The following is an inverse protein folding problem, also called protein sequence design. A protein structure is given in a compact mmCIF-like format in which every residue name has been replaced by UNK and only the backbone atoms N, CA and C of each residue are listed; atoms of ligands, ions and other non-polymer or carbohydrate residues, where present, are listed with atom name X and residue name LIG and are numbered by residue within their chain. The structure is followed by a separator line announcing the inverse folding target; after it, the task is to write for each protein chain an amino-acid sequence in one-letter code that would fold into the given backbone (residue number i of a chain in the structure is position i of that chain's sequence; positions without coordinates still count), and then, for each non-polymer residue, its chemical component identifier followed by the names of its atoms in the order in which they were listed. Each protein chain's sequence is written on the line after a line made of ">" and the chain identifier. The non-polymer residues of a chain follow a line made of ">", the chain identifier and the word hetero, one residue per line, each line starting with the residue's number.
data_IF_648173181955
#
_entry.id   IF_648173181955
#
_cell.length_a   1.000
_cell.length_b   1.000
_cell.length_c   1.000
_cell.angle_alpha   90.00
_cell.angle_beta   90.00
_cell.angle_gamma   90.00
#
_symmetry.space_group_name_H-M   'P 1'
#
loop_
_entity.id
_entity.type
_entity.pdbx_description
1 polymer ?
#
# COMPACT_ATOMS: atom_id res chain seq x y z
N UNK A 1 27.37 15.26 25.28
CA UNK A 1 27.02 15.19 26.12
C UNK A 1 25.84 15.77 25.83
N UNK A 2 24.86 15.12 24.74
CA UNK A 2 23.70 15.61 24.66
C UNK A 2 22.30 16.15 25.69
N UNK A 3 22.16 17.72 25.50
CA UNK A 3 21.34 17.79 26.80
C UNK A 3 19.96 17.42 25.89
N UNK A 4 19.03 16.73 26.88
CA UNK A 4 17.86 16.10 26.43
C UNK A 4 16.96 17.28 25.83
N UNK A 5 16.53 17.26 24.49
CA UNK A 5 15.71 18.30 24.23
C UNK A 5 14.02 18.15 25.44
N UNK A 6 13.68 19.10 25.75
CA UNK A 6 12.76 19.17 26.68
C UNK A 6 11.39 19.32 25.69
N UNK A 7 10.77 17.88 25.41
CA UNK A 7 9.56 17.23 24.87
C UNK A 7 8.57 18.68 25.34
N UNK A 8 7.99 19.75 25.05
CA UNK A 8 6.88 20.31 25.11
C UNK A 8 5.82 19.49 25.71
N UNK A 9 5.01 19.13 26.43
CA UNK A 9 3.67 19.03 26.87
C UNK A 9 2.36 19.05 25.16
N UNK A 10 2.81 19.31 24.42
CA UNK A 10 2.47 19.58 23.53
C UNK A 10 2.57 18.75 22.31
N UNK A 11 4.12 18.42 22.26
CA UNK A 11 4.85 17.14 21.51
C UNK A 11 4.24 15.97 22.40
N UNK A 12 4.59 16.00 23.01
CA UNK A 12 3.45 14.47 24.08
C UNK A 12 2.07 14.04 23.33
N UNK A 13 1.32 15.20 22.94
CA UNK A 13 0.28 14.78 22.44
C UNK A 13 0.10 14.20 21.16
N UNK A 14 1.38 13.88 20.21
CA UNK A 14 1.15 13.46 19.17
C UNK A 14 1.45 12.31 18.57
N UNK A 15 2.52 11.49 19.88
CA UNK A 15 2.62 9.99 19.60
C UNK A 15 4.05 9.79 19.90
N UNK A 16 4.40 8.79 19.11
CA UNK A 16 5.71 7.85 18.90
C UNK A 16 6.68 8.53 18.40
N UNK A 17 6.97 9.68 18.73
CA UNK A 17 8.39 10.71 18.01
C UNK A 17 9.29 10.07 18.82
N UNK A 18 11.04 10.36 18.04
CA UNK A 18 12.00 10.36 18.56
C UNK A 18 11.87 11.55 19.21
N UNK A 19 12.90 11.57 20.90
CA UNK A 19 12.99 12.38 21.89
C UNK A 19 14.44 13.41 21.18
N UNK A 20 15.02 12.94 20.30
CA UNK A 20 16.06 13.62 19.38
C UNK A 20 15.58 14.11 17.74
N UNK A 21 14.35 14.17 17.57
CA UNK A 21 13.36 14.77 17.14
C UNK A 21 13.57 16.15 16.62
N UNK A 22 14.25 17.09 15.52
CA UNK A 22 14.71 18.35 15.38
C UNK A 22 13.71 19.75 15.57
N UNK A 23 12.56 19.13 16.00
CA UNK A 23 11.69 20.37 15.67
C UNK A 23 10.16 19.90 16.56
N UNK A 24 9.66 20.49 17.25
CA UNK A 24 8.52 20.19 17.84
C UNK A 24 7.04 20.96 17.11
N UNK A 25 5.98 19.89 17.12
CA UNK A 25 5.03 19.90 16.59
C UNK A 25 3.93 20.47 17.43
N UNK A 26 3.43 21.51 17.51
CA UNK A 26 2.62 22.42 18.15
C UNK A 26 0.78 22.17 17.26
N UNK A 27 0.15 21.62 17.59
CA UNK A 27 -1.57 21.41 16.91
C UNK A 27 -1.88 22.55 16.64
N UNK A 28 -1.54 23.44 17.13
CA UNK A 28 -2.11 24.80 16.16
C UNK A 28 -1.03 25.69 15.29
N UNK A 29 -0.21 25.40 14.96
CA UNK A 29 0.76 25.63 13.85
C UNK A 29 1.13 24.91 13.31
N UNK A 30 0.19 23.68 12.85
CA UNK A 30 0.47 22.53 11.34
C UNK A 30 -0.68 23.16 10.68
N UNK A 31 0.48 23.83 9.22
CA UNK A 31 -0.70 24.82 7.87
C UNK A 31 -1.62 23.70 7.49
N UNK A 32 -0.59 22.55 7.11
CA UNK A 32 -1.44 21.34 6.30
C UNK A 32 -2.42 20.20 6.88
N UNK A 33 -2.56 20.15 8.61
CA UNK A 33 -3.28 18.80 9.18
C UNK A 33 -4.46 19.37 8.80
N UNK A 34 -4.93 20.99 9.14
CA UNK A 34 -6.37 21.00 9.58
C UNK A 34 -7.36 20.80 8.25
N UNK A 35 -6.58 20.98 6.90
CA UNK A 35 -6.76 20.89 5.77
C UNK A 35 -7.03 19.15 5.18
N UNK A 36 -6.40 18.37 5.94
CA UNK A 36 -6.03 16.85 5.49
C UNK A 36 -7.13 15.99 5.20
N UNK A 37 -8.29 16.17 6.24
CA UNK A 37 -9.71 15.70 6.54
C UNK A 37 -10.16 15.97 5.11
N UNK A 38 -10.11 17.56 4.91
CA UNK A 38 -11.11 17.70 3.44
C UNK A 38 -10.62 17.42 2.45
N UNK A 39 -9.05 17.16 2.27
CA UNK A 39 -8.43 16.64 1.12
C UNK A 39 -8.86 14.98 1.03
N UNK A 40 -8.56 14.31 2.29
CA UNK A 40 -8.98 12.64 2.59
C UNK A 40 -10.53 12.58 1.75
N UNK A 41 -11.95 13.37 2.12
CA UNK A 41 -12.47 13.67 1.41
C UNK A 41 -12.78 14.04 0.16
N UNK A 42 -12.27 15.12 -0.11
CA UNK A 42 -11.87 15.48 -1.75
C UNK A 42 -11.23 14.20 -2.57
N UNK A 43 -10.51 13.72 -2.36
CA UNK A 43 -9.31 12.27 -2.95
C UNK A 43 -10.72 11.25 -3.38
N UNK A 44 -11.83 10.88 -2.33
CA UNK A 44 -12.18 10.03 -2.03
C UNK A 44 -13.76 10.35 -3.32
N UNK A 45 -13.68 11.59 -3.07
CA UNK A 45 -14.85 12.27 -4.04
C UNK A 45 -14.51 11.97 -5.87
N UNK A 46 -13.04 12.32 -5.58
CA UNK A 46 -12.74 12.03 -7.25
C UNK A 46 -12.64 10.48 -8.27
N UNK A 47 -12.42 9.74 -6.90
CA UNK A 47 -12.65 8.30 -7.38
C UNK A 47 -13.80 7.83 -8.45
N UNK A 48 -14.94 8.33 -7.93
CA UNK A 48 -15.95 7.88 -8.83
C UNK A 48 -16.39 8.48 -10.28
N UNK A 49 -15.22 9.30 -10.37
CA UNK A 49 -15.04 10.93 -11.77
C UNK A 49 -14.00 10.20 -12.31
N UNK A 50 -13.25 9.33 -11.56
CA UNK A 50 -12.42 8.47 -12.32
C UNK A 50 -12.28 7.16 -12.71
N UNK A 51 -13.00 6.64 -12.19
CA UNK A 51 -13.40 4.99 -12.49
C UNK A 51 -14.82 4.93 -13.33
N UNK A 52 -15.43 6.02 -13.64
CA UNK A 52 -16.85 5.75 -14.00
C UNK A 52 -16.39 5.98 -15.84
N UNK A 53 -16.73 5.12 -17.08
CA UNK A 53 -16.14 4.81 -18.10
C UNK A 53 -16.72 6.29 -18.67
N UNK A 54 -15.86 6.83 -19.17
CA UNK A 54 -16.25 7.73 -20.32
C UNK A 54 -16.61 7.39 -21.89
N UNK A 55 -17.34 8.33 -22.42
CA UNK A 55 -18.04 7.61 -24.15
C UNK A 55 -16.36 7.95 -24.71
N UNK A 56 -15.41 8.88 -24.32
CA UNK A 56 -14.18 9.30 -25.26
C UNK A 56 -13.20 8.98 -24.10
N UNK A 57 -12.38 8.57 -23.89
CA UNK A 57 -11.14 8.13 -22.90
C UNK A 57 -10.34 9.06 -23.66
N UNK A 58 -8.83 9.30 -22.85
CA UNK A 58 -7.87 9.95 -23.25
C UNK A 58 -6.96 9.11 -24.85
N UNK A 59 -7.72 9.32 -25.80
CA UNK A 59 -7.36 8.79 -27.29
C UNK A 59 -5.28 8.67 -26.85
N UNK A 60 -5.18 10.19 -26.83
CA UNK A 60 -3.47 9.63 -27.25
C UNK A 60 -3.15 8.36 -25.90
N UNK A 61 -3.47 8.45 -24.63
CA UNK A 61 -2.78 7.50 -23.73
C UNK A 61 -3.26 6.51 -24.15
N UNK A 62 -4.37 6.02 -24.48
CA UNK A 62 -5.15 4.49 -24.74
C UNK A 62 -4.50 4.16 -25.40
N UNK A 63 -4.18 5.02 -26.95
CA UNK A 63 -3.41 4.12 -27.90
C UNK A 63 -1.64 3.67 -26.92
N UNK A 64 -1.09 4.17 -26.72
CA UNK A 64 0.18 3.73 -26.12
C UNK A 64 -0.17 2.66 -24.99
N UNK A 65 -1.35 2.74 -24.23
CA UNK A 65 -1.18 1.30 -23.73
C UNK A 65 -1.76 0.29 -24.62
N UNK A 66 -2.78 0.34 -25.60
CA UNK A 66 -3.35 -0.47 -26.42
C UNK A 66 -2.04 -0.99 -27.39
N UNK A 67 -1.11 -0.46 -27.42
CA UNK A 67 -0.05 -0.55 -28.27
C UNK A 67 1.03 -1.06 -27.45
N UNK A 68 1.42 -1.11 -26.41
CA UNK A 68 2.17 -2.20 -25.57
C UNK A 68 1.57 -3.07 -25.17
N UNK A 69 0.33 -3.39 -24.50
CA UNK A 69 -0.27 -4.31 -24.05
C UNK A 69 -0.42 -5.33 -25.58
N UNK A 70 -0.91 -4.80 -26.97
CA UNK A 70 -0.78 -5.56 -28.12
C UNK A 70 0.78 -5.95 -28.23
N UNK A 71 2.12 -5.49 -27.98
CA UNK A 71 2.90 -6.23 -28.11
C UNK A 71 3.32 -7.15 -26.95
N UNK A 72 2.20 -6.87 -25.51
CA UNK A 72 2.73 -8.04 -25.08
C UNK A 72 1.62 -9.73 -25.15
N UNK A 73 0.42 -9.35 -25.83
CA UNK A 73 -0.47 -10.41 -25.87
C UNK A 73 -0.20 -11.02 -27.25
N UNK A 74 0.04 -10.51 -28.32
CA UNK A 74 -0.07 -10.80 -29.76
C UNK A 74 0.91 -12.04 -29.89
N UNK A 75 2.20 -11.77 -29.25
CA UNK A 75 2.88 -13.17 -29.50
C UNK A 75 2.55 -14.17 -28.62
N UNK A 76 1.96 -14.27 -27.56
CA UNK A 76 1.42 -15.02 -26.84
C UNK A 76 -0.17 -15.50 -27.18
N UNK A 77 -0.85 -14.74 -27.50
CA UNK A 77 -1.94 -15.15 -28.62
C UNK A 77 -1.25 -16.06 -29.67
N UNK A 78 -0.39 -15.64 -30.48
CA UNK A 78 0.01 -16.48 -31.68
C UNK A 78 0.85 -18.08 -31.21
N UNK A 79 1.67 -17.91 -30.50
CA UNK A 79 1.87 -19.18 -29.89
C UNK A 79 1.16 -20.38 -29.33
N UNK A 80 0.22 -19.85 -28.44
CA UNK A 80 -1.36 -20.31 -28.14
C UNK A 80 -2.24 -21.04 -29.03
N UNK A 81 -2.29 -20.09 -30.28
CA UNK A 81 -2.93 -20.63 -31.62
C UNK A 81 -2.27 -21.90 -32.26
N UNK A 82 -0.86 -21.94 -31.93
CA UNK A 82 -0.31 -22.52 -33.04
C UNK A 82 0.56 -23.48 -32.06
N UNK A 83 -0.20 -24.24 -30.82
CA UNK A 83 0.18 -25.11 -30.00
C UNK A 83 1.38 -25.39 -29.26
N UNK A 84 2.34 -24.60 -29.35
CA UNK A 84 3.48 -24.03 -28.98
C UNK A 84 3.79 -23.74 -27.25
N UNK A 85 3.50 -24.32 -26.39
CA UNK A 85 3.28 -24.27 -25.10
C UNK A 85 3.41 -25.98 -24.76
N UNK A 86 4.08 -26.39 -24.16
CA UNK A 86 3.73 -27.73 -23.88
C UNK A 86 3.27 -28.07 -22.74
N UNK A 87 3.07 -26.70 -21.74
CA UNK A 87 2.04 -26.81 -20.64
C UNK A 87 1.04 -25.36 -20.69
N UNK A 88 0.14 -25.80 -19.54
CA UNK A 88 -0.91 -24.55 -19.40
C UNK A 88 -0.29 -23.57 -18.52
N UNK A 89 0.56 -24.30 -17.58
CA UNK A 89 1.66 -23.85 -16.69
C UNK A 89 2.55 -22.78 -17.32
N UNK A 90 3.94 -23.28 -18.07
CA UNK A 90 4.51 -22.94 -19.37
C UNK A 90 4.03 -21.03 -19.73
N UNK A 91 2.57 -21.50 -20.66
CA UNK A 91 1.63 -20.98 -21.03
C UNK A 91 1.65 -19.23 -20.35
N UNK A 92 0.94 -19.82 -18.53
CA UNK A 92 0.65 -18.59 -17.67
C UNK A 92 1.87 -18.21 -17.47
N UNK A 93 2.76 -18.62 -17.40
CA UNK A 93 4.48 -18.20 -17.24
C UNK A 93 4.89 -17.13 -18.23
N UNK A 94 4.46 -17.81 -19.14
CA UNK A 94 4.87 -16.52 -20.83
C UNK A 94 4.09 -14.99 -20.59
N UNK A 95 3.20 -15.90 -20.21
CA UNK A 95 1.80 -14.15 -20.24
C UNK A 95 2.26 -13.16 -19.50
N UNK A 96 2.84 -14.08 -18.29
CA UNK A 96 2.62 -13.08 -16.95
C UNK A 96 4.25 -12.15 -16.90
N UNK A 97 5.08 -12.86 -17.27
CA UNK A 97 6.63 -12.19 -17.79
C UNK A 97 6.04 -10.83 -18.64
N UNK A 98 5.22 -11.48 -20.11
CA UNK A 98 5.33 -10.14 -20.65
C UNK A 98 3.74 -9.24 -20.14
N UNK A 99 3.50 -9.50 -19.51
CA UNK A 99 2.52 -8.71 -18.57
C UNK A 99 3.56 -7.81 -18.02
N UNK A 100 4.50 -8.09 -17.17
CA UNK A 100 5.59 -7.79 -16.28
C UNK A 100 5.80 -6.44 -17.22
N UNK A 101 6.61 -6.99 -17.81
CA UNK A 101 7.35 -6.26 -19.15
C UNK A 101 6.31 -4.94 -19.84
N UNK A 102 5.17 -5.06 -20.12
CA UNK A 102 4.39 -3.84 -20.11
C UNK A 102 4.01 -3.57 -19.52
N UNK A 103 3.99 -3.79 -18.34
CA UNK A 103 3.29 -2.75 -17.05
C UNK A 103 4.50 -1.81 -16.41
N UNK A 104 5.85 -2.43 -16.64
CA UNK A 104 7.31 -1.40 -16.07
C UNK A 104 7.28 -0.55 -17.37
N UNK A 105 6.73 -0.84 -18.85
CA UNK A 105 6.88 -0.11 -19.45
C UNK A 105 6.09 1.14 -19.86
N UNK A 106 4.40 0.94 -19.24
CA UNK A 106 3.81 1.98 -18.99
C UNK A 106 3.46 3.29 -18.41
N UNK A 107 5.05 2.74 -17.19
CA UNK A 107 5.53 3.40 -16.08
C UNK A 107 4.64 3.21 -15.06
N UNK A 108 4.95 4.38 -13.82
CA UNK A 108 4.60 4.62 -12.58
C UNK A 108 3.14 3.65 -12.07
N UNK A 109 2.24 4.52 -12.83
CA UNK A 109 0.24 4.39 -12.04
C UNK A 109 0.47 2.55 -12.62
N UNK A 110 0.81 2.05 -14.08
CA UNK A 110 0.91 0.77 -14.14
C UNK A 110 1.78 -0.25 -13.18
N UNK A 111 3.01 0.10 -12.64
CA UNK A 111 3.85 -0.63 -11.53
C UNK A 111 3.07 -0.89 -10.64
N UNK A 112 2.39 0.62 -10.07
CA UNK A 112 1.74 0.44 -8.59
C UNK A 112 0.52 -0.32 -9.03
N UNK A 113 -0.47 -0.70 -9.81
CA UNK A 113 -1.05 -1.02 -10.27
C UNK A 113 -0.80 -2.62 -9.89
N UNK A 114 0.66 -3.15 -10.86
CA UNK A 114 0.72 -4.68 -10.32
C UNK A 114 1.48 -4.77 -9.30
N UNK A 115 1.76 -3.68 -8.69
CA UNK A 115 2.15 -4.53 -6.77
C UNK A 115 0.87 -4.27 -5.98
N UNK A 116 -0.16 -3.63 -6.52
CA UNK A 116 -1.38 -4.11 -5.69
C UNK A 116 -1.58 -5.61 -6.03
N UNK A 117 -1.74 -6.07 -7.42
CA UNK A 117 -2.30 -7.50 -8.33
C UNK A 117 -1.04 -8.44 -7.08
N UNK A 118 0.09 -8.32 -7.26
CA UNK A 118 1.12 -9.24 -6.23
C UNK A 118 0.94 -9.04 -5.05
N UNK A 119 -0.12 -8.20 -4.52
CA UNK A 119 -0.40 -8.66 -2.77
C UNK A 119 -1.48 -9.13 -2.81
N UNK A 120 -1.98 -9.84 -4.02
CA UNK A 120 -3.45 -10.74 -4.21
C UNK A 120 -3.45 -12.18 -4.28
N UNK A 121 -2.66 -12.83 -3.45
CA UNK A 121 -2.49 -14.25 -3.18
C UNK A 121 -3.84 -14.61 -3.19
N UNK A 122 -3.88 -15.93 -4.22
CA UNK A 122 -5.32 -16.96 -4.31
C UNK A 122 -6.29 -16.26 -5.22
N UNK A 123 -5.90 -14.68 -4.94
CA UNK A 123 -6.42 -14.15 -6.32
C UNK A 123 -6.74 -14.29 -7.48
N UNK A 124 -5.28 -14.11 -7.95
CA UNK A 124 -4.94 -14.02 -9.39
C UNK A 124 -3.97 -15.39 -8.99
N UNK A 125 -3.41 -15.97 -10.73
CA UNK A 125 -2.86 -16.92 -10.56
C UNK A 125 -1.42 -16.47 -10.20
N UNK A 126 -1.15 -18.00 -9.69
CA UNK A 126 0.48 -17.63 -8.88
C UNK A 126 1.85 -16.91 -9.80
N UNK A 127 1.40 -17.59 -11.27
CA UNK A 127 2.83 -16.96 -12.01
C UNK A 127 3.11 -15.56 -12.03
N UNK A 128 1.17 -14.71 -12.14
CA UNK A 128 1.35 -13.45 -12.51
C UNK A 128 1.90 -12.48 -10.92
N UNK A 129 1.64 -13.37 -9.97
CA UNK A 129 2.09 -12.73 -8.53
C UNK A 129 3.30 -12.73 -8.59
N UNK A 130 3.66 -13.95 -8.93
CA UNK A 130 4.94 -14.05 -8.54
C UNK A 130 5.92 -13.30 -9.73
N UNK A 131 5.81 -12.84 -11.05
CA UNK A 131 5.95 -11.81 -12.03
C UNK A 131 6.22 -10.31 -10.86
N UNK A 132 4.82 -9.97 -10.67
CA UNK A 132 4.92 -8.75 -10.17
C UNK A 132 5.28 -8.48 -9.21
N UNK A 133 5.28 -9.19 -8.19
CA UNK A 133 6.66 -9.33 -7.19
C UNK A 133 7.89 -8.35 -7.46
N UNK A 134 8.53 -8.80 -8.64
CA UNK A 134 9.08 -8.54 -8.90
C UNK A 134 9.12 -7.25 -10.00
N UNK A 135 7.97 -6.49 -9.81
CA UNK A 135 7.71 -5.32 -10.59
C UNK A 135 8.49 -4.22 -9.57
N UNK A 136 9.68 -3.53 -9.77
CA UNK A 136 10.64 -2.81 -9.27
C UNK A 136 10.03 -1.52 -8.61
N UNK A 137 10.17 -1.13 -7.58
CA UNK A 137 9.88 0.24 -7.07
C UNK A 137 10.70 1.65 -7.72
N UNK A 138 11.88 0.45 -7.92
CA UNK A 138 12.96 1.61 -8.79
C UNK A 138 12.81 1.88 -9.92
N UNK A 139 11.83 3.15 -10.04
CA UNK A 139 12.40 3.98 -11.59
C UNK A 139 13.31 4.87 -11.38
N UNK A 140 13.98 5.13 -12.60
CA UNK A 140 15.01 5.76 -12.84
C UNK A 140 14.81 7.21 -11.98
N UNK A 141 15.78 7.53 -11.17
CA UNK A 141 15.50 9.37 -10.99
C UNK A 141 15.02 10.12 -11.83
N UNK A 142 14.53 10.90 -11.45
CA UNK A 142 14.36 12.34 -12.88
C UNK A 142 15.25 13.29 -12.22
N UNK A 143 16.01 14.21 -13.46
CA UNK A 143 17.28 14.94 -13.24
C UNK A 143 17.17 16.03 -12.17
N UNK A 144 18.25 16.35 -11.42
CA UNK A 144 17.75 17.22 -10.33
C UNK A 144 17.17 18.55 -10.26
N UNK A 145 17.37 18.89 -11.40
CA UNK A 145 16.68 20.02 -11.91
C UNK A 145 15.16 20.33 -12.04
N UNK A 146 14.78 19.43 -12.37
CA UNK A 146 12.95 19.31 -12.31
C UNK A 146 12.52 19.13 -10.38
N UNK A 147 13.48 18.47 -10.27
CA UNK A 147 13.05 18.36 -8.60
C UNK A 147 13.05 19.67 -8.24
N UNK A 148 14.45 20.06 -8.11
CA UNK A 148 14.75 21.92 -7.71
C UNK A 148 13.20 22.43 -7.93
N UNK A 149 13.39 22.63 -9.00
CA UNK A 149 11.71 23.67 -9.48
C UNK A 149 10.54 23.04 -9.10
N UNK A 150 10.31 21.74 -8.78
CA UNK A 150 9.30 21.21 -8.04
C UNK A 150 9.24 21.77 -7.06
N UNK A 151 10.15 21.49 -5.75
CA UNK A 151 10.37 22.59 -4.88
C UNK A 151 10.18 23.76 -4.41
N UNK A 152 11.05 24.51 -5.28
CA UNK A 152 11.43 25.86 -5.39
C UNK A 152 9.80 26.57 -5.50
N UNK A 153 8.45 25.81 -6.58
CA UNK A 153 7.55 25.83 -6.88
C UNK A 153 6.45 25.94 -5.92
N UNK A 154 6.96 24.39 -5.35
CA UNK A 154 5.95 24.18 -3.97
C UNK A 154 5.97 25.09 -2.98
N UNK A 155 6.98 25.59 -2.35
CA UNK A 155 7.91 25.80 -1.01
C UNK A 155 7.58 27.62 -1.23
N UNK A 156 7.56 28.20 -2.62
CA UNK A 156 7.50 29.82 -3.14
C UNK A 156 8.74 30.29 -2.58
N UNK A 157 10.24 29.67 -2.38
CA UNK A 157 11.13 30.36 -2.33
C UNK A 157 12.30 29.47 -2.92
N UNK A 158 13.62 30.14 -3.01
CA UNK A 158 14.88 29.49 -3.75
C UNK A 158 15.37 28.50 -2.55
N UNK A 159 15.65 27.48 -2.91
CA UNK A 159 16.52 26.29 -1.99
C UNK A 159 17.30 26.39 -1.35
N UNK A 160 18.17 27.52 -1.78
CA UNK A 160 18.91 28.10 -0.80
C UNK A 160 18.51 28.78 0.32
N UNK A 161 17.20 29.38 0.93
CA UNK A 161 16.57 29.77 1.41
C UNK A 161 15.97 28.71 2.25
N UNK A 162 15.94 27.30 2.23
CA UNK A 162 15.40 26.76 3.01
C UNK A 162 16.58 25.54 3.31
N UNK A 163 17.39 25.61 2.78
CA UNK A 163 18.13 24.12 2.94
C UNK A 163 19.70 24.91 2.57
N UNK A 164 20.46 24.26 3.39
CA UNK A 164 21.99 24.54 3.61
C UNK A 164 22.87 23.64 2.41
N UNK A 165 22.45 22.28 2.32
CA UNK A 165 22.69 21.48 1.61
C UNK A 165 21.29 20.98 1.28
N UNK A 166 21.20 20.27 0.20
CA UNK A 166 20.63 19.28 -0.61
C UNK A 166 21.07 18.22 -1.43
N UNK A 167 21.70 17.02 -1.26
CA UNK A 167 22.40 16.24 -2.31
C UNK A 167 21.34 15.96 -3.47
N UNK A 168 21.80 15.80 -4.71
CA UNK A 168 21.55 16.20 -5.90
C UNK A 168 20.97 14.59 -6.25
N UNK A 169 21.70 13.64 -6.34
CA UNK A 169 21.80 12.10 -5.67
C UNK A 169 20.64 11.70 -5.12
N UNK A 170 19.53 10.83 -5.77
CA UNK A 170 18.10 10.51 -5.06
C UNK A 170 18.99 9.08 -4.24
N UNK A 171 18.43 9.39 -2.89
CA UNK A 171 18.67 8.16 -1.68
C UNK A 171 17.64 7.26 -2.49
N UNK A 172 16.61 7.42 -3.08
CA UNK A 172 15.28 6.79 -3.53
C UNK A 172 14.69 7.17 -4.68
N UNK A 173 14.41 6.42 -5.39
CA UNK A 173 13.47 6.79 -6.55
C UNK A 173 12.48 5.69 -6.81
N UNK A 174 10.96 5.89 -6.09
CA UNK A 174 9.90 4.68 -6.47
C UNK A 174 8.68 5.70 -7.64
N UNK A 175 7.78 4.92 -7.59
CA UNK A 175 7.01 5.12 -8.83
C UNK A 175 6.39 6.42 -8.69
N UNK A 176 6.45 6.79 -7.85
CA UNK A 176 5.52 8.39 -7.54
C UNK A 176 6.45 9.34 -7.03
N UNK A 177 7.46 9.39 -6.42
CA UNK A 177 8.38 10.30 -6.04
C UNK A 177 9.79 9.69 -5.73
N UNK A 178 10.72 10.82 -5.52
CA UNK A 178 11.82 10.36 -5.22
C UNK A 178 12.27 11.22 -3.86
N UNK A 179 13.13 10.54 -3.31
CA UNK A 179 13.62 10.85 -1.49
C UNK A 179 15.33 11.57 -1.91
N UNK A 180 15.29 12.70 -1.60
CA UNK A 180 16.52 13.44 -1.25
C UNK A 180 17.19 13.70 -0.05
N UNK A 181 18.56 13.48 0.56
CA UNK A 181 18.71 13.80 1.75
C UNK A 181 19.07 15.46 1.92
N UNK A 182 18.98 16.22 2.89
CA UNK A 182 19.45 17.53 2.90
C UNK A 182 19.47 18.20 3.99
N UNK A 183 20.11 19.39 4.66
CA UNK A 183 20.11 19.96 5.86
C UNK A 183 19.22 20.90 5.73
N UNK A 184 18.62 21.28 6.58
CA UNK A 184 18.03 22.96 6.59
C UNK A 184 18.71 23.99 7.15
N UNK A 185 18.44 25.49 6.69
CA UNK A 185 19.23 26.57 7.25
C UNK A 185 19.84 26.27 8.87
N UNK A 186 18.78 25.92 9.81
CA UNK A 186 18.79 26.05 10.93
C UNK A 186 19.57 24.62 11.19
N UNK A 187 20.14 23.59 10.51
CA UNK A 187 20.94 22.65 10.94
C UNK A 187 20.38 21.29 10.80
N UNK A 188 19.33 20.98 10.55
CA UNK A 188 18.78 19.84 10.79
C UNK A 188 18.78 18.80 9.46
N UNK A 189 19.44 17.44 10.00
CA UNK A 189 19.20 16.42 8.70
C UNK A 189 18.21 16.11 8.60
N UNK A 190 17.71 16.18 7.84
CA UNK A 190 16.05 15.58 6.96
C UNK A 190 16.03 15.15 5.31
N UNK A 191 15.18 14.50 5.62
CA UNK A 191 14.62 13.68 4.04
C UNK A 191 13.66 14.59 3.30
N UNK A 192 13.62 14.65 2.16
CA UNK A 192 13.11 15.73 1.38
C UNK A 192 12.20 14.75 0.30
N UNK A 193 11.00 13.96 0.40
CA UNK A 193 10.27 13.44 -0.56
C UNK A 193 9.77 14.46 -1.27
N UNK A 194 9.62 14.46 -2.84
CA UNK A 194 9.39 15.09 -4.11
C UNK A 194 8.39 14.27 -4.89
N UNK A 195 7.43 14.44 -5.26
CA UNK A 195 6.89 13.98 -5.80
C UNK A 195 7.34 14.25 -7.52
N UNK A 196 7.08 13.23 -8.42
CA UNK A 196 7.98 13.63 -10.11
C UNK A 196 6.91 14.10 -10.77
N UNK A 197 7.67 15.35 -11.34
CA UNK A 197 6.92 15.75 -12.25
C UNK A 197 6.05 15.18 -13.12
N UNK A 198 4.55 15.44 -13.73
CA UNK A 198 3.50 15.36 -14.28
C UNK A 198 2.84 14.11 -13.64
N UNK A 199 3.14 13.25 -12.74
CA UNK A 199 2.61 12.15 -12.32
C UNK A 199 1.28 12.39 -11.71
N UNK A 200 0.37 13.14 -11.03
CA UNK A 200 -0.61 13.16 -10.83
C UNK A 200 -1.19 13.50 -12.05
N UNK A 201 -0.85 14.27 -13.11
CA UNK A 201 -2.01 13.82 -14.43
C UNK A 201 -1.61 12.84 -15.29
N UNK A 202 -0.79 12.08 -15.27
CA UNK A 202 -0.40 10.65 -15.75
C UNK A 202 -1.36 9.72 -14.97
N UNK A 203 -1.36 9.88 -14.35
CA UNK A 203 -2.46 8.96 -12.82
C UNK A 203 -3.74 8.94 -13.62
N UNK A 204 -3.88 10.74 -13.32
CA UNK A 204 -5.59 10.59 -13.66
C UNK A 204 -5.88 10.09 -15.00
N UNK A 205 -4.73 10.10 -15.94
CA UNK A 205 -5.28 9.64 -17.41
C UNK A 205 -5.36 8.62 -17.40
N UNK A 206 -4.79 7.93 -16.90
CA UNK A 206 -4.47 6.16 -16.70
C UNK A 206 -5.27 5.15 -16.42
N UNK A 207 -6.13 6.51 -14.87
CA UNK A 207 -7.22 5.43 -14.32
C UNK A 207 -8.66 5.75 -15.20
N UNK A 208 -8.28 6.83 -16.16
CA UNK A 208 -9.63 6.81 -17.35
C UNK A 208 -9.73 6.20 -18.13
N UNK A 209 -8.39 5.36 -18.75
CA UNK A 209 -8.18 4.26 -19.65
C UNK A 209 -8.83 3.28 -18.96
N UNK A 210 -8.33 2.79 -18.07
CA UNK A 210 -8.07 1.92 -16.96
C UNK A 210 -9.79 1.68 -16.69
N UNK A 211 -10.85 2.34 -16.36
CA UNK A 211 -12.14 2.66 -16.06
C UNK A 211 -12.77 2.12 -17.44
N UNK A 212 -11.94 2.25 -18.71
CA UNK A 212 -12.45 2.32 -20.02
C UNK A 212 -12.60 1.12 -20.65
N UNK A 213 -11.52 0.25 -20.15
CA UNK A 213 -11.02 -0.86 -21.02
C UNK A 213 -11.72 -2.34 -19.81
N UNK A 214 -11.85 -1.87 -18.55
CA UNK A 214 -12.27 -2.78 -17.12
C UNK A 214 -13.32 -3.78 -17.80
N UNK A 215 -14.70 -2.75 -18.39
CA UNK A 215 -15.70 -3.34 -18.63
C UNK A 215 -15.64 -4.22 -19.57
N UNK A 216 -14.72 -3.99 -20.59
CA UNK A 216 -14.51 -4.97 -21.75
C UNK A 216 -13.56 -5.95 -21.48
N UNK A 217 -13.16 -5.90 -20.57
CA UNK A 217 -12.51 -7.54 -19.81
C UNK A 217 -13.35 -8.44 -18.94
N UNK A 218 -14.21 -8.06 -18.70
CA UNK A 218 -15.19 -8.95 -18.18
C UNK A 218 -16.08 -10.06 -18.68
N UNK A 219 -15.89 -11.37 -18.21
CA UNK A 219 -15.85 -12.59 -18.69
C UNK A 219 -14.92 -13.00 -19.91
N UNK A 220 -13.99 -11.98 -20.59
CA UNK A 220 -13.53 -12.64 -21.35
C UNK A 220 -11.82 -12.50 -21.40
N UNK A 221 -11.57 -12.54 -20.10
CA UNK A 221 -10.25 -13.43 -19.40
C UNK A 221 -10.31 -14.06 -18.12
N UNK A 222 -9.83 -15.46 -17.82
CA UNK A 222 -10.41 -16.11 -17.13
C UNK A 222 -9.71 -15.45 -15.43
N UNK A 223 -8.83 -14.62 -15.46
CA UNK A 223 -8.18 -13.83 -14.37
C UNK A 223 -9.18 -12.99 -14.03
N UNK A 224 -10.19 -12.14 -15.15
CA UNK A 224 -11.45 -11.32 -15.15
C UNK A 224 -12.35 -11.60 -14.30
N UNK A 225 -12.74 -13.31 -14.75
CA UNK A 225 -13.56 -13.41 -13.55
C UNK A 225 -13.48 -13.65 -12.24
N UNK A 226 -12.49 -13.74 -11.65
CA UNK A 226 -11.86 -13.66 -10.55
C UNK A 226 -11.58 -12.82 -9.79
N UNK A 227 -11.46 -11.38 -10.58
CA UNK A 227 -11.01 -10.25 -9.99
C UNK A 227 -11.27 -8.72 -10.62
N UNK A 228 -12.86 -9.05 -10.57
CA UNK A 228 -13.90 -8.33 -11.23
C UNK A 228 -13.25 -6.43 -11.51
N UNK A 229 -12.59 -6.70 -12.85
CA UNK A 229 -11.82 -5.42 -13.18
C UNK A 229 -11.89 -3.89 -13.04
N UNK A 230 -13.43 -4.02 -13.11
CA UNK A 230 -13.94 -2.47 -12.83
C UNK A 230 -13.76 -2.06 -11.22
N UNK A 231 -14.03 -2.82 -10.61
CA UNK A 231 -14.18 -3.28 -8.69
C UNK A 231 -12.37 -3.05 -8.21
N UNK A 232 -11.17 -3.81 -9.54
CA UNK A 232 -10.09 -3.73 -9.37
C UNK A 232 -9.75 -1.75 -9.54
N UNK A 233 -10.09 -1.83 -10.78
CA UNK A 233 -9.53 0.03 -10.71
C UNK A 233 -10.63 0.89 -10.30
N UNK A 234 -11.29 0.99 -9.00
CA UNK A 234 -11.92 1.33 -8.25
C UNK A 234 -10.60 1.54 -7.24
N UNK A 235 -10.84 0.63 -6.35
CA UNK A 235 -9.35 -0.16 -5.30
C UNK A 235 -8.31 0.45 -5.73
N UNK A 236 -7.72 0.55 -6.86
CA UNK A 236 -6.75 0.81 -6.79
C UNK A 236 -6.92 2.26 -6.81
N UNK A 237 -8.06 2.88 -7.71
CA UNK A 237 -7.88 4.68 -7.66
C UNK A 237 -8.42 5.27 -6.26
N UNK A 238 -8.78 4.59 -5.60
CA UNK A 238 -9.35 4.85 -3.76
C UNK A 238 -7.63 5.08 -3.15
N UNK A 239 -6.46 4.03 -3.57
CA UNK A 239 -5.39 3.76 -2.74
C UNK A 239 -4.61 5.02 -3.56
N UNK A 240 -3.93 4.90 -4.87
CA UNK A 240 -3.24 5.80 -5.46
C UNK A 240 -3.81 7.28 -5.35
N UNK A 241 -4.77 7.73 -5.75
CA UNK A 241 -5.37 9.07 -5.63
C UNK A 241 -4.72 9.76 -4.01
N UNK A 242 -4.77 9.23 -2.99
CA UNK A 242 -4.80 9.50 -1.48
C UNK A 242 -3.25 9.86 -1.85
N UNK A 243 -2.27 9.03 -2.41
CA UNK A 243 -0.97 9.35 -2.37
C UNK A 243 -0.07 10.42 -3.39
N UNK A 244 -1.27 11.12 -4.18
CA UNK A 244 -0.87 11.90 -4.91
C UNK A 244 -0.79 13.32 -3.87
N UNK A 245 -1.09 13.38 -2.85
CA UNK A 245 -0.99 14.36 -2.07
C UNK A 245 -0.21 14.15 -0.85
N UNK A 246 1.11 14.91 -0.36
CA UNK A 246 1.78 14.80 0.99
C UNK A 246 1.32 15.13 2.02
N UNK A 247 0.71 16.20 1.97
CA UNK A 247 -0.08 16.60 3.13
C UNK A 247 -1.07 15.43 3.68
N UNK A 248 -1.78 14.64 2.69
CA UNK A 248 -2.30 13.11 3.38
C UNK A 248 -1.16 12.32 4.33
N UNK A 249 -0.01 12.40 3.63
CA UNK A 249 0.94 11.20 4.11
C UNK A 249 1.36 11.99 5.17
N UNK A 250 1.48 13.27 5.39
CA UNK A 250 2.18 13.77 6.73
C UNK A 250 1.02 13.83 7.98
N UNK A 251 -0.28 13.64 7.53
CA UNK A 251 -1.31 13.85 8.69
C UNK A 251 -1.44 12.35 9.12
N UNK A 252 -0.97 10.97 8.02
CA UNK A 252 -1.07 9.83 8.09
C UNK A 252 -0.14 9.39 9.41
N UNK A 253 1.19 10.28 9.13
CA UNK A 253 2.30 9.77 10.10
C UNK A 253 1.49 10.62 11.17
N UNK A 254 0.83 11.41 11.96
CA UNK A 254 0.44 11.72 12.61
C UNK A 254 -0.43 10.19 13.29
N UNK A 255 -1.40 10.51 12.62
CA UNK A 255 -2.52 9.38 12.89
C UNK A 255 -2.02 8.14 13.57
N UNK A 256 -0.74 7.44 12.63
CA UNK A 256 0.10 6.51 13.25
C UNK A 256 0.90 6.37 14.34
N UNK A 257 1.31 7.65 14.67
CA UNK A 257 2.31 8.31 15.94
C UNK A 257 1.57 8.18 17.04
N UNK A 258 0.05 8.85 16.68
CA UNK A 258 -1.05 8.85 18.14
C UNK A 258 -1.36 7.40 18.86
N UNK A 259 -1.90 6.56 17.42
CA UNK A 259 -1.67 5.31 17.55
C UNK A 259 -1.43 4.26 18.31
N UNK A 260 0.37 4.33 18.30
CA UNK A 260 1.22 3.93 18.65
C UNK A 260 1.12 4.34 20.18
N UNK A 261 0.95 5.56 20.36
CA UNK A 261 1.15 6.03 21.95
C UNK A 261 0.08 5.69 22.43
N UNK A 262 -1.30 5.71 22.12
CA UNK A 262 -2.74 5.13 22.94
C UNK A 262 -2.27 3.86 23.06
N UNK A 263 -1.60 3.25 22.04
CA UNK A 263 -1.14 1.55 22.12
C UNK A 263 0.27 1.45 22.98
N UNK A 264 0.62 2.21 24.08
CA UNK A 264 1.95 2.01 24.50
C UNK A 264 3.02 1.46 23.86
N UNK A 265 2.78 1.21 22.59
CA UNK A 265 4.06 0.73 21.37
C UNK A 265 5.30 1.49 21.18
N UNK A 266 5.65 1.38 22.99
CA UNK A 266 7.09 2.43 22.70
C UNK A 266 8.53 2.10 21.97
N UNK A 267 8.62 1.09 21.29
CA UNK A 267 8.89 0.42 20.33
C UNK A 267 9.19 0.67 18.47
N UNK A 268 8.33 1.49 18.32
CA UNK A 268 8.31 2.09 17.60
C UNK A 268 8.36 3.59 17.78
N UNK A 269 9.13 4.02 16.38
CA UNK A 269 9.06 5.71 15.87
C UNK A 269 8.35 6.07 14.41
N UNK A 270 8.06 6.70 14.65
CA UNK A 270 7.32 7.69 13.18
C UNK A 270 8.81 9.09 13.00
N UNK A 271 8.70 9.05 11.69
CA UNK A 271 9.58 10.27 11.18
C UNK A 271 8.65 11.66 11.48
N UNK A 272 9.24 12.84 12.41
CA UNK A 272 8.67 13.39 12.41
C UNK A 272 8.04 14.54 11.28
N UNK A 273 7.48 14.76 10.64
CA UNK A 273 6.91 15.45 9.36
C UNK A 273 7.33 17.31 10.21
N UNK A 274 7.63 18.07 9.03
CA UNK A 274 8.03 18.97 9.37
C UNK A 274 6.90 19.97 9.37
N UNK A 275 6.25 20.84 10.33
CA UNK A 275 5.19 21.98 10.30
C UNK A 275 4.95 22.60 9.51
N UNK A 276 5.96 22.87 8.58
CA UNK A 276 5.43 24.23 7.56
C UNK A 276 6.19 23.59 6.37
N UNK A 277 6.77 22.52 5.95
CA UNK A 277 7.62 22.27 4.66
C UNK A 277 6.82 21.13 4.24
N UNK A 278 5.74 20.68 4.54
CA UNK A 278 4.42 19.36 3.97
C UNK A 278 3.29 19.99 2.74
N UNK A 279 3.38 19.90 1.45
CA UNK A 279 2.81 20.67 0.38
C UNK A 279 2.53 19.13 -0.25
N UNK A 280 1.30 19.48 -1.45
CA UNK A 280 0.91 18.35 -1.87
C UNK A 280 1.78 17.82 -2.73
N UNK A 281 3.28 18.44 -2.89
CA UNK A 281 3.95 17.49 -4.26
C UNK A 281 5.38 17.28 -3.12
N UNK A 282 5.92 18.34 -1.89
CA UNK A 282 6.94 17.81 -1.13
C UNK A 282 6.53 17.89 0.30
N UNK A 283 7.15 16.75 0.37
CA UNK A 283 7.53 16.79 2.45
C UNK A 283 8.73 16.44 2.80
N UNK A 284 9.07 17.16 3.63
CA UNK A 284 10.29 17.32 4.35
C UNK A 284 9.67 16.98 5.95
N UNK A 285 10.88 15.99 6.45
CA UNK A 285 10.44 14.83 7.11
C UNK A 285 12.04 14.44 7.86
N UNK A 286 11.91 14.13 9.57
CA UNK A 286 13.16 13.68 10.09
C UNK A 286 13.94 12.43 9.20
N UNK A 287 14.92 12.63 9.07
CA UNK A 287 15.94 11.67 8.87
C UNK A 287 16.20 11.11 9.60
N UNK A 288 15.72 9.30 9.43
CA UNK A 288 15.81 8.58 10.25
C UNK A 288 17.12 7.37 9.49
N UNK A 289 17.54 6.58 10.40
CA UNK A 289 18.74 5.32 10.10
C UNK A 289 18.52 4.50 10.81
N UNK A 290 18.96 3.45 10.45
CA UNK A 290 19.21 2.35 10.75
C UNK A 290 19.69 0.93 10.33
N UNK A 291 19.31 -0.26 10.71
CA UNK A 291 19.53 -1.39 9.69
C UNK A 291 18.48 -1.81 8.75
N UNK A 292 18.71 -1.94 7.88
CA UNK A 292 17.32 -2.47 7.02
C UNK A 292 16.70 -3.48 7.53
N UNK A 293 15.53 -3.72 7.61
CA UNK A 293 14.63 -4.51 8.43
C UNK A 293 14.95 -6.26 7.55
N UNK A 294 15.81 -6.41 6.54
CA UNK A 294 16.56 -7.64 6.34
C UNK A 294 17.26 -8.13 6.41
N UNK A 295 18.59 -7.10 6.78
CA UNK A 295 19.66 -7.30 7.60
C UNK A 295 19.55 -8.12 8.67
N UNK A 296 19.20 -8.91 8.88
CA UNK A 296 19.57 -9.89 10.37
C UNK A 296 20.43 -10.42 10.61
N UNK A 297 22.07 -9.88 10.06
CA UNK A 297 23.10 -10.47 10.57
C UNK A 297 23.47 -9.73 11.09
N UNK A 298 23.17 -8.02 10.31
CA UNK A 298 24.36 -6.59 10.89
C UNK A 298 23.00 -6.47 12.41
N UNK A 299 22.10 -6.75 12.50
CA UNK A 299 21.42 -6.45 13.65
C UNK A 299 21.85 -7.27 14.32
N UNK A 300 21.66 -8.68 14.27
CA UNK A 300 22.64 -9.58 15.42
C UNK A 300 23.96 -9.60 15.88
N UNK A 301 24.90 -9.06 15.02
CA UNK A 301 25.95 -8.33 15.41
C UNK A 301 26.07 -7.21 16.14
N UNK A 302 25.04 -6.64 15.71
CA UNK A 302 24.51 -5.23 16.92
C UNK A 302 24.34 -5.64 18.24
N UNK A 303 23.84 -6.73 18.12
CA UNK A 303 22.88 -7.27 19.94
C UNK A 303 21.65 -7.39 19.99
N UNK A 304 20.95 -6.90 18.63
CA UNK A 304 19.46 -6.84 18.49
C UNK A 304 18.65 -8.17 18.85
N UNK A 305 17.75 -7.91 19.07
CA UNK A 305 16.76 -9.31 19.08
C UNK A 305 15.84 -9.45 18.33
N UNK A 306 16.29 -10.18 17.14
CA UNK A 306 15.33 -9.81 16.30
C UNK A 306 14.02 -10.51 16.21
N UNK A 307 14.15 -11.47 17.51
CA UNK A 307 12.36 -12.18 18.24
C UNK A 307 11.80 -10.85 18.55
N UNK A 308 12.03 -10.55 19.26
CA UNK A 308 11.27 -8.73 19.91
C UNK A 308 11.31 -7.66 19.15
N UNK A 309 11.92 -7.77 18.07
CA UNK A 309 11.75 -6.42 16.77
C UNK A 309 9.97 -7.03 15.91
N UNK A 310 10.40 -8.53 15.51
CA UNK A 310 9.32 -9.11 14.59
C UNK A 310 7.99 -9.36 16.00
N UNK A 311 8.34 -9.44 17.21
CA UNK A 311 7.12 -9.68 18.07
C UNK A 311 6.48 -8.34 18.55
N UNK A 312 6.66 -7.69 18.91
CA UNK A 312 6.48 -6.43 18.51
C UNK A 312 5.57 -5.84 17.64
N UNK A 313 6.67 -5.85 16.42
CA UNK A 313 5.69 -5.26 15.06
C UNK A 313 4.02 -6.48 15.37
N UNK A 314 4.47 -7.43 15.31
CA UNK A 314 2.97 -8.62 15.27
C UNK A 314 1.90 -7.82 16.32
N UNK A 315 2.32 -7.36 17.11
CA UNK A 315 1.49 -6.66 18.36
C UNK A 315 1.08 -5.32 17.66
N UNK A 316 1.55 -4.58 17.51
CA UNK A 316 1.46 -3.46 17.36
C UNK A 316 0.87 -3.66 16.00
N UNK A 317 0.78 -4.11 15.01
CA UNK A 317 0.02 -3.86 13.71
C UNK A 317 -1.04 -4.42 14.01
N UNK A 318 -1.63 -5.85 14.75
CA UNK A 318 -2.82 -5.85 14.96
C UNK A 318 -3.26 -5.49 16.45
N UNK A 319 -2.73 -4.60 17.02
CA UNK A 319 -3.80 -3.69 18.17
C UNK A 319 -4.19 -2.86 17.35
N UNK A 320 -3.13 -2.01 16.30
CA UNK A 320 -3.56 -1.20 15.75
C UNK A 320 -4.30 -1.03 14.90
N UNK A 321 -4.77 -2.26 14.44
CA UNK A 321 -5.95 -2.73 13.00
C UNK A 321 -7.05 -2.99 13.77
N UNK A 322 -7.47 -4.09 15.42
CA UNK A 322 -8.63 -4.37 15.86
C UNK A 322 -8.95 -3.65 17.00
N UNK A 323 -7.86 -3.09 17.65
CA UNK A 323 -8.31 -2.07 18.67
C UNK A 323 -8.30 -0.62 18.35
N UNK A 324 -7.73 0.12 17.76
CA UNK A 324 -7.79 1.37 17.40
C UNK A 324 -8.30 1.49 16.39
N UNK A 325 -8.41 1.11 15.38
CA UNK A 325 -9.03 0.89 13.78
C UNK A 325 -8.18 2.24 12.81
N UNK A 326 -6.58 2.11 12.99
CA UNK A 326 -5.89 2.43 12.39
C UNK A 326 -4.49 1.68 12.56
N UNK A 327 -4.08 1.22 11.00
CA UNK A 327 -2.58 0.56 10.59
C UNK A 327 -2.05 0.61 9.45
N UNK A 328 -1.17 1.26 9.49
CA UNK A 328 0.03 0.88 8.00
C UNK A 328 -0.11 -0.27 7.15
N UNK A 329 -0.76 0.61 6.05
CA UNK A 329 -1.26 0.12 4.80
C UNK A 329 0.07 -0.86 4.04
N UNK A 330 1.19 -0.25 4.00
CA UNK A 330 1.89 -0.70 3.50
C UNK A 330 3.82 -1.53 3.98
N UNK A 331 3.41 -2.52 4.95
CA UNK A 331 4.45 -3.31 4.94
C UNK A 331 5.08 -3.61 4.18
N UNK A 332 6.26 -3.76 4.32
CA UNK A 332 7.65 -4.13 3.73
C UNK A 332 8.79 -3.93 3.96
N UNK A 333 9.77 -5.00 3.49
CA UNK A 333 11.36 -4.19 4.49
C UNK A 333 11.95 -3.02 3.80
N UNK A 334 11.04 -2.73 2.87
CA UNK A 334 11.96 -1.02 2.56
C UNK A 334 11.49 -0.34 3.18
N UNK A 335 10.13 -0.30 4.11
CA UNK A 335 9.47 0.75 4.85
C UNK A 335 10.26 0.47 6.51
N UNK A 336 10.91 -0.27 6.53
CA UNK A 336 11.28 -0.73 7.87
C UNK A 336 12.64 -0.87 8.33
N UNK A 337 13.00 0.11 9.13
CA UNK A 337 14.41 0.16 9.58
C UNK A 337 14.74 -0.62 10.99
N UNK A 338 15.54 -1.11 11.67
CA UNK A 338 15.83 -1.17 13.22
C UNK A 338 17.04 -0.47 13.59
N UNK A 339 16.76 0.59 14.53
CA UNK A 339 17.69 1.31 15.20
C UNK A 339 18.59 0.80 15.83
N UNK A 340 19.66 0.78 16.02
CA UNK A 340 20.77 0.65 16.80
C UNK A 340 20.19 0.39 18.46
N UNK A 341 19.33 1.21 18.77
CA UNK A 341 18.52 0.86 20.41
C UNK A 341 17.46 -0.29 20.35
N UNK A 342 17.65 -1.04 19.15
CA UNK A 342 16.07 -2.06 18.82
C UNK A 342 14.72 -1.31 18.50
N UNK A 343 14.56 -0.25 18.74
CA UNK A 343 13.60 0.32 18.26
C UNK A 343 13.47 0.15 16.32
N UNK A 344 12.01 0.23 15.93
CA UNK A 344 11.72 0.10 14.55
C UNK A 344 11.26 1.23 14.28
N UNK A 345 11.69 2.30 12.87
CA UNK A 345 11.24 3.00 12.77
C UNK A 345 10.05 2.88 11.24
N UNK A 346 8.74 3.04 11.35
CA UNK A 346 8.20 3.16 10.21
C UNK A 346 8.08 4.09 9.32
N UNK A 347 8.36 3.66 8.28
CA UNK A 347 8.64 4.64 6.81
C UNK A 347 7.37 4.70 5.90
N UNK A 348 7.18 5.67 4.94
CA UNK A 348 6.34 5.77 3.94
C UNK A 348 4.57 5.64 4.40
N UNK A 349 3.82 6.71 4.99
CA UNK A 349 2.92 6.72 5.07
C UNK A 349 1.58 7.02 4.01
N UNK A 350 2.06 6.75 2.59
CA UNK A 350 0.96 6.93 1.25
C UNK A 350 0.03 5.97 1.89
N UNK A 351 -0.23 4.71 2.26
CA UNK A 351 -0.73 4.04 2.39
C UNK A 351 -1.19 3.65 3.89
N UNK A 352 -2.79 3.90 4.50
CA UNK A 352 -2.98 3.59 5.84
C UNK A 352 -4.12 3.46 5.76
N UNK A 353 -4.57 1.90 6.23
CA UNK A 353 -6.07 1.00 6.71
C UNK A 353 -6.51 2.19 8.00
N UNK A 354 -7.49 2.41 7.51
CA UNK A 354 -8.92 2.99 8.47
C UNK A 354 -10.10 2.42 8.98
N UNK A 355 -10.33 1.35 9.98
CA UNK A 355 -11.34 0.99 10.28
C UNK A 355 -11.99 1.47 11.38
N UNK A 356 -12.91 2.03 11.20
CA UNK A 356 -13.86 2.88 12.08
C UNK A 356 -15.27 3.04 12.30
N UNK A 357 -15.86 3.12 13.38
CA UNK A 357 -17.42 2.49 14.05
C UNK A 357 -17.89 1.48 13.24
N UNK A 358 -18.82 1.25 12.29
CA UNK A 358 -19.54 0.14 12.03
C UNK A 358 -18.23 -1.25 11.36
N UNK A 359 -17.46 -0.45 10.57
CA UNK A 359 -16.82 -1.38 9.30
C UNK A 359 -15.46 -2.01 10.79
N UNK A 360 -15.45 -1.31 11.47
CA UNK A 360 -14.29 -2.08 12.70
C UNK A 360 -14.76 -3.14 13.67
N UNK A 361 -16.35 -2.72 13.80
CA UNK A 361 -17.03 -3.69 14.81
C UNK A 361 -17.13 -4.66 13.50
N UNK A 362 -17.71 -4.63 12.25
CA UNK A 362 -17.53 -5.87 11.54
C UNK A 362 -16.46 -6.70 10.96
N UNK A 363 -15.40 -6.01 11.18
CA UNK A 363 -13.97 -6.67 11.20
C UNK A 363 -13.68 -7.49 12.20
N UNK A 364 -14.01 -7.06 13.66
CA UNK A 364 -13.62 -7.70 14.83
C UNK A 364 -14.37 -8.61 14.86
N UNK A 365 -15.85 -8.72 14.47
CA UNK A 365 -16.88 -9.93 14.48
C UNK A 365 -16.52 -11.08 13.21
N UNK A 366 -15.64 -10.36 11.84
CA UNK A 366 -14.70 -11.64 11.13
C UNK A 366 -13.93 -12.23 11.92
N UNK A 367 -12.99 -11.76 12.44
CA UNK A 367 -12.05 -12.51 13.21
C UNK A 367 -12.02 -13.24 14.19
N UNK A 368 -13.20 -12.86 15.31
CA UNK A 368 -13.75 -13.80 15.87
C UNK A 368 -15.00 -14.96 15.24
N UNK A 369 -15.71 -14.59 14.17
CA UNK A 369 -15.99 -15.99 13.49
C UNK A 369 -15.47 -16.99 12.97
N UNK A 370 -14.33 -15.99 12.71
CA UNK A 370 -13.09 -17.14 12.15
C UNK A 370 -12.28 -18.09 12.83
N UNK A 371 -12.26 -17.43 14.15
CA UNK A 371 -11.49 -18.33 15.27
C UNK A 371 -12.35 -19.52 15.71
N UNK A 372 -14.00 -19.18 15.70
CA UNK A 372 -14.72 -20.06 16.05
C UNK A 372 -15.37 -21.10 15.02
N UNK A 373 -15.14 -20.67 13.77
CA UNK A 373 -15.31 -21.75 12.50
C UNK A 373 -17.09 -21.23 12.79
N UNK A 374 -17.40 -19.91 12.73
CA UNK A 374 -19.20 -19.74 12.63
C UNK A 374 -19.07 -19.02 10.86
N UNK A 375 -19.36 -19.76 10.14
CA UNK A 375 -19.36 -19.28 8.35
C UNK A 375 -20.32 -18.64 8.59
N UNK A 376 -21.59 -18.49 8.73
CA UNK A 376 -22.82 -17.75 9.13
C UNK A 376 -22.32 -16.12 9.40
N UNK A 377 -21.46 -16.27 10.72
CA UNK A 377 -21.65 -14.91 11.25
C UNK A 377 -19.92 -14.22 10.65
N UNK A 378 -19.34 -15.08 9.56
CA UNK A 378 -18.09 -14.74 8.70
C UNK A 378 -18.57 -13.75 7.76
N UNK A 379 -19.99 -14.49 6.77
CA UNK A 379 -20.51 -14.21 5.56
C UNK A 379 -21.06 -12.76 5.64
N UNK A 380 -21.97 -12.84 7.01
CA UNK A 380 -22.28 -11.60 7.61
C UNK A 380 -21.32 -10.19 8.10
N UNK A 381 -20.21 -10.58 8.59
CA UNK A 381 -19.54 -9.56 9.18
C UNK A 381 -18.94 -9.13 7.54
N UNK A 382 -18.75 -9.86 6.76
CA UNK A 382 -17.76 -9.53 5.03
C UNK A 382 -18.86 -8.40 4.35
N UNK A 383 -20.63 -8.99 4.12
CA UNK A 383 -21.49 -7.75 4.03
C UNK A 383 -21.47 -6.36 4.78
N UNK A 384 -21.49 -6.32 6.26
CA UNK A 384 -21.41 -5.57 6.94
C UNK A 384 -19.75 -4.71 6.87
N UNK A 385 -18.71 -5.39 6.48
CA UNK A 385 -17.70 -4.72 5.64
C UNK A 385 -17.52 -4.06 4.64
N UNK A 386 -18.79 -4.27 3.73
CA UNK A 386 -18.65 -3.82 2.26
C UNK A 386 -18.15 -4.83 1.40
N UNK A 387 -18.03 -6.09 1.48
CA UNK A 387 -17.50 -7.32 0.43
C UNK A 387 -18.39 -7.84 -0.29
N UNK A 388 -19.62 -7.69 0.30
CA UNK A 388 -20.88 -8.23 -0.13
C UNK A 388 -22.10 -6.59 -0.23
N UNK A 389 -22.85 -7.06 -1.29
CA UNK A 389 -24.04 -5.97 -1.46
C UNK A 389 -25.06 -6.01 -0.01
N UNK A 390 -25.57 -4.89 0.29
CA UNK A 390 -26.46 -5.10 1.59
C UNK A 390 -27.40 -5.77 1.74
N UNK A 391 -28.00 -6.47 0.39
CA UNK A 391 -29.22 -7.09 0.24
C UNK A 391 -28.82 -8.89 0.08
N UNK A 392 -27.79 -9.05 -0.04
CA UNK A 392 -27.93 -10.31 -0.27
C UNK A 392 -27.91 -11.36 0.99
N UNK A 393 -28.51 -12.57 -0.11
CA UNK A 393 -29.00 -13.85 0.89
C UNK A 393 -27.88 -14.27 1.72
N UNK A 394 -27.99 -14.18 2.46
CA UNK A 394 -26.25 -14.71 3.29
C UNK A 394 -26.55 -16.40 3.37
N UNK A 395 -27.86 -17.00 3.74
CA UNK A 395 -28.13 -18.79 3.54
C UNK A 395 -28.40 -19.16 2.15
N UNK A 396 -28.39 -18.13 1.07
CA UNK A 396 -27.84 -17.97 -0.64
C UNK A 396 -26.73 -18.55 -0.53
N UNK A 397 -25.39 -17.97 -0.32
CA UNK A 397 -24.61 -17.54 -0.43
C UNK A 397 -23.70 -19.08 0.26
N UNK A 398 -24.22 -19.64 1.57
CA UNK A 398 -23.85 -20.02 2.11
C UNK A 398 -23.95 -21.73 1.31
N UNK A 399 -25.62 -21.46 1.15
CA UNK A 399 -25.62 -23.24 0.59
C UNK A 399 -24.98 -23.35 -1.12
N UNK A 400 -24.75 -22.37 -1.57
CA UNK A 400 -24.28 -21.79 -2.74
C UNK A 400 -22.67 -22.56 -2.87
N UNK A 401 -22.06 -21.78 -1.60
CA UNK A 401 -20.51 -22.41 -1.79
C UNK A 401 -20.27 -23.32 -0.93
N UNK A 402 -21.47 -24.38 -0.42
CA UNK A 402 -21.53 -25.21 0.23
C UNK A 402 -20.52 -24.98 1.56
N UNK A 403 -21.10 -24.13 2.76
CA UNK A 403 -20.02 -24.44 3.86
C UNK A 403 -20.84 -24.56 4.54
N UNK A 404 -21.98 -25.38 4.69
CA UNK A 404 -23.15 -25.60 6.09
C UNK A 404 -22.51 -26.92 6.72
N UNK A 405 -22.12 -27.92 5.85
CA UNK A 405 -22.34 -29.24 6.44
C UNK A 405 -20.97 -29.78 6.13
N UNK A 406 -19.66 -29.49 5.79
CA UNK A 406 -18.39 -29.43 5.72
C UNK A 406 -17.72 -28.53 6.37
N UNK A 407 -17.16 -28.53 7.54
CA UNK A 407 -16.06 -27.34 8.45
C UNK A 407 -14.67 -28.10 7.34
N UNK A 408 -14.55 -27.61 6.18
CA UNK A 408 -13.20 -27.96 5.75
C UNK A 408 -12.28 -28.10 6.65
N UNK A 409 -11.48 -28.73 7.32
CA UNK A 409 -10.24 -28.73 8.55
C UNK A 409 -9.64 -27.79 7.43
N UNK A 410 -9.00 -26.63 7.89
CA UNK A 410 -8.08 -26.10 6.91
C UNK A 410 -6.52 -26.46 7.12
N UNK A 411 -6.73 -27.21 8.80
CA UNK A 411 -5.30 -28.08 8.68
C UNK A 411 -5.18 -29.67 7.89
N UNK A 412 -5.91 -29.86 7.32
CA UNK A 412 -6.02 -30.92 6.61
C UNK A 412 -5.67 -31.05 5.01
N UNK A 413 -6.04 -29.83 4.80
CA UNK A 413 -5.51 -29.71 3.02
C UNK A 413 -4.14 -29.48 3.42
N UNK A 414 -3.59 -29.91 1.85
CA UNK A 414 -2.61 -29.23 1.32
C UNK A 414 -2.13 -28.12 0.58
N UNK A 415 -1.09 -27.07 1.10
CA UNK A 415 -1.47 -25.86 0.54
C UNK A 415 -1.76 -25.56 -0.80
N UNK A 416 -1.63 -26.94 -1.45
CA UNK A 416 -2.95 -26.38 -2.94
C UNK A 416 -3.97 -26.51 -3.29
N UNK A 417 -4.41 -27.66 -2.26
CA UNK A 417 -5.92 -27.57 -2.21
C UNK A 417 -6.73 -26.90 -1.39
N UNK A 418 -5.79 -25.73 -0.41
CA UNK A 418 -6.30 -24.72 0.41
C UNK A 418 -6.19 -23.65 -0.68
N UNK A 419 -5.31 -23.34 -1.71
CA UNK A 419 -5.51 -22.53 -2.83
C UNK A 419 -6.31 -22.41 -3.55
N UNK A 420 -6.99 -23.58 -3.99
CA UNK A 420 -7.84 -24.20 -4.71
C UNK A 420 -9.31 -23.93 -4.21
N UNK A 421 -9.35 -24.15 -3.38
CA UNK A 421 -10.19 -24.28 -1.98
C UNK A 421 -10.58 -22.49 -1.75
N UNK A 422 -9.95 -21.69 -1.44
CA UNK A 422 -9.81 -20.60 -1.54
C UNK A 422 -10.40 -19.55 -3.00
N UNK A 423 -9.95 -20.25 -3.97
CA UNK A 423 -10.11 -19.57 -5.01
C UNK A 423 -11.43 -19.62 -5.66
N UNK A 424 -11.86 -20.67 -4.80
CA UNK A 424 -13.63 -21.33 -5.18
C UNK A 424 -14.45 -20.25 -4.54
N UNK A 425 -14.64 -20.58 -3.37
CA UNK A 425 -14.91 -19.51 -2.38
C UNK A 425 -15.00 -17.96 -3.24
N UNK A 426 -13.97 -17.39 -3.36
CA UNK A 426 -13.43 -16.08 -3.83
C UNK A 426 -14.68 -15.82 -5.30
N UNK A 427 -14.33 -16.97 -6.47
CA UNK A 427 -14.96 -17.00 -7.22
C UNK A 427 -16.63 -16.94 -7.28
N UNK A 428 -17.05 -18.08 -6.24
CA UNK A 428 -18.61 -18.01 -6.06
C UNK A 428 -19.27 -16.63 -5.06
N UNK A 429 -18.34 -16.59 -4.18
CA UNK A 429 -18.67 -14.70 -3.96
C UNK A 429 -18.94 -13.61 -4.95
N UNK A 430 -17.79 -13.61 -5.91
CA UNK A 430 -17.89 -12.58 -6.64
C UNK A 430 -19.19 -12.87 -7.69
N UNK A 431 -20.16 -14.09 -7.90
CA UNK A 431 -21.42 -14.39 -8.30
C UNK A 431 -22.29 -13.74 -7.93
N UNK A 432 -21.92 -13.19 -6.51
CA UNK A 432 -22.99 -12.33 -5.48
C UNK A 432 -22.46 -11.20 -5.84
N UNK A 433 -21.83 -10.79 -6.62
CA UNK A 433 -21.45 -8.86 -6.55
C UNK A 433 -20.26 -8.33 -5.36
N UNK A 434 -19.55 -9.63 -4.88
CA UNK A 434 -18.34 -9.35 -3.95
C UNK A 434 -17.46 -8.04 -4.87
N UNK A 435 -16.78 -7.57 -3.64
CA UNK A 435 -15.85 -6.67 -3.63
C UNK A 435 -14.86 -6.85 -2.89
N UNK A 436 -13.36 -6.75 -2.82
CA UNK A 436 -12.84 -6.81 -1.90
C UNK A 436 -12.48 -5.18 -1.14
N UNK A 437 -12.97 -5.22 -0.21
CA UNK A 437 -12.77 -3.96 0.81
C UNK A 437 -11.46 -3.56 0.56
N UNK A 438 -10.97 -1.91 0.65
CA UNK A 438 -9.74 -1.86 0.81
C UNK A 438 -8.74 -2.01 2.28
N UNK A 439 -9.51 -2.10 3.23
CA UNK A 439 -8.61 -2.26 4.50
C UNK A 439 -8.53 -3.71 4.63
N UNK A 440 -9.46 -4.80 4.48
CA UNK A 440 -9.15 -6.17 4.35
C UNK A 440 -7.90 -6.49 3.83
N UNK A 441 -7.63 -6.00 2.29
CA UNK A 441 -6.99 -6.22 1.56
C UNK A 441 -5.48 -5.92 1.94
N UNK A 442 -5.38 -5.00 2.52
CA UNK A 442 -4.30 -4.09 3.12
C UNK A 442 -3.75 -5.18 4.25
N UNK A 443 -4.58 -5.29 5.38
CA UNK A 443 -4.93 -6.50 6.60
C UNK A 443 -3.89 -7.56 5.94
N UNK A 444 -4.63 -8.16 5.45
CA UNK A 444 -4.39 -9.30 4.54
C UNK A 444 -2.54 -9.64 4.20
N UNK A 445 -2.30 -8.45 3.04
CA UNK A 445 -1.10 -7.87 2.78
C UNK A 445 -0.15 -7.69 3.70
N UNK A 446 -0.08 -7.36 4.57
CA UNK A 446 0.46 -7.01 5.93
C UNK A 446 0.82 -8.44 6.57
N UNK A 447 -0.10 -8.81 7.08
CA UNK A 447 -0.06 -10.80 7.54
C UNK A 447 0.63 -10.76 7.29
N UNK A 448 0.90 -11.33 5.53
CA UNK A 448 1.61 -12.18 4.41
C UNK A 448 3.19 -11.69 4.97
N UNK A 449 3.22 -10.17 4.85
CA UNK A 449 4.78 -10.08 5.31
C UNK A 449 5.08 -10.44 6.30
N UNK A 450 4.37 -9.80 7.60
CA UNK A 450 4.53 -10.22 9.15
C UNK A 450 5.10 -11.80 8.85
N UNK A 451 4.07 -12.70 8.82
CA UNK A 451 4.35 -14.38 8.67
C UNK A 451 5.45 -14.63 7.83
N UNK A 452 5.62 -13.90 6.88
CA UNK A 452 7.38 -14.27 6.15
C UNK A 452 8.76 -13.52 6.84
N UNK A 453 7.90 -12.49 7.79
CA UNK A 453 9.06 -11.95 8.27
C UNK A 453 9.43 -12.82 9.69
N UNK A 454 8.60 -13.25 10.33
CA UNK A 454 8.96 -14.20 11.51
C UNK A 454 9.97 -15.21 11.01
N UNK A 455 9.36 -15.81 9.63
CA UNK A 455 10.48 -16.98 9.37
C UNK A 455 12.00 -16.41 8.93
N UNK A 456 12.22 -15.15 8.53
CA UNK A 456 13.23 -14.77 8.61
C UNK A 456 14.03 -14.47 9.91
N UNK A 457 13.57 -13.61 10.96
CA UNK A 457 14.35 -12.92 12.09
C UNK A 457 14.06 -13.87 13.43
N UNK A 458 12.70 -14.93 13.28
CA UNK A 458 12.76 -15.43 14.44
C UNK A 458 12.46 -17.27 13.77
N UNK A 459 13.35 -17.18 12.74
CA UNK A 459 13.15 -18.82 12.40
C UNK A 459 13.03 -20.29 13.34
N UNK A 460 12.95 -19.92 14.70
CA UNK A 460 12.38 -20.96 15.83
C UNK A 460 11.01 -21.26 16.34
#
# INVERSE_FOLDING_TARGET
>A
VTTPVNTSPADCAWGAFDNVAPWVLDPNNIAWEKRAIELRVSAQREVPVLTTPTRTPPVARLVVVVWVLSKALIPWFVKKKLKRFDSPEESRAYISLRMRKAVERLGSTYIKLGQIISSGEGLFPAELVNEFKLCRDQVPAVPFELVKKTIETELGKPLNEVFSFIDTTALAAASIAQVHLATLISGEEVVVKVQRPTVSKLVRKDLRVMAWLAPHLVGRIKVSALANPPALVELFAETIVEELDFRIEASNMLDVAKMLRELNQDRYIIPRPHPTLATQRVLVMQRVSGFKFDDVVGMKNAGIDTHSVIRTGMIAFMEGAMIYGVFHGDLHGGNLFVMPDGRTALLDFGIVGRLTGARRMAFLRLMLNATTNNVVGQVEALRDLGALPMDTDIHAVIKDLNLGDAAIDPTTLSGEELVKEVQRIVKALMGYGARMPKELMLYVKNMVFLDGAIARLAPE
#
